data_IF_852715899555
#
_entry.id   IF_852715899555
#
_cell.length_a   1.000
_cell.length_b   1.000
_cell.length_c   1.000
_cell.angle_alpha   90.00
_cell.angle_beta   90.00
_cell.angle_gamma   90.00
#
_symmetry.space_group_name_H-M   'P 1'
#
loop_
_entity.id
_entity.type
_entity.pdbx_description
1 polymer ?
#
# COMPACT_ATOMS: atom_id res chain seq x y z
N UNK A 1 30.52 0.30 16.15
CA UNK A 1 29.06 0.14 16.14
C UNK A 1 28.73 1.54 15.38
N UNK A 2 28.49 1.41 14.23
CA UNK A 2 27.91 2.76 13.69
C UNK A 2 26.07 2.91 13.49
N UNK A 3 25.69 3.56 14.21
CA UNK A 3 24.41 3.55 13.67
C UNK A 3 24.47 4.59 12.97
N UNK A 4 24.14 4.19 11.96
CA UNK A 4 23.64 4.79 10.79
C UNK A 4 22.08 5.45 10.59
N UNK A 5 22.39 6.67 10.98
CA UNK A 5 20.82 7.52 10.89
C UNK A 5 20.30 8.18 9.74
N UNK A 6 19.31 7.08 9.72
CA UNK A 6 18.92 7.82 8.33
C UNK A 6 17.74 8.78 8.59
N UNK A 7 17.98 10.16 8.44
CA UNK A 7 17.14 11.55 8.50
C UNK A 7 15.38 10.89 7.00
N UNK A 8 14.76 11.75 8.30
CA UNK A 8 13.24 10.95 7.67
C UNK A 8 13.55 12.57 6.55
N UNK A 9 13.08 12.48 5.49
CA UNK A 9 13.10 13.37 4.86
C UNK A 9 11.78 14.01 4.01
N UNK A 10 11.08 13.31 4.78
CA UNK A 10 9.25 13.80 4.73
C UNK A 10 8.63 13.37 5.51
N UNK A 11 7.99 14.75 6.17
CA UNK A 11 6.88 14.71 7.37
C UNK A 11 5.84 14.43 6.69
N UNK A 12 5.35 12.33 6.45
CA UNK A 12 3.99 12.20 6.35
C UNK A 12 2.83 12.06 7.00
N UNK A 13 1.63 12.53 7.26
CA UNK A 13 0.64 11.92 8.26
C UNK A 13 -0.41 11.26 7.22
N UNK A 14 -1.82 10.64 8.44
CA UNK A 14 -3.03 10.13 7.80
C UNK A 14 -3.29 11.25 6.89
N UNK A 15 -3.25 12.77 6.52
CA UNK A 15 -3.73 13.36 5.69
C UNK A 15 -3.47 13.56 4.33
N UNK A 16 -1.82 12.70 4.05
CA UNK A 16 -1.04 13.21 3.08
C UNK A 16 -2.02 12.64 1.84
N UNK A 17 -2.14 13.10 0.38
CA UNK A 17 -2.22 12.69 -0.58
C UNK A 17 -1.21 12.28 -1.34
N UNK A 18 -1.48 11.96 -2.77
CA UNK A 18 -0.24 11.23 -3.90
C UNK A 18 0.52 10.34 -3.23
N UNK A 19 0.21 9.20 -2.13
CA UNK A 19 0.95 8.40 -1.52
C UNK A 19 1.14 7.13 -2.12
N UNK A 20 2.56 6.75 -2.37
CA UNK A 20 2.49 5.34 -2.86
C UNK A 20 2.71 4.36 -1.41
N UNK A 21 2.02 3.18 -0.82
CA UNK A 21 2.12 2.36 0.13
C UNK A 21 2.57 0.93 0.09
N UNK A 22 3.02 0.66 0.90
CA UNK A 22 3.02 -0.93 1.09
C UNK A 22 2.09 -1.51 2.34
N UNK A 23 1.22 -2.56 1.95
CA UNK A 23 0.72 -2.99 2.80
C UNK A 23 1.42 -4.33 3.04
N UNK A 24 1.54 -4.86 4.26
CA UNK A 24 2.71 -5.95 4.63
C UNK A 24 1.45 -7.48 5.48
N UNK A 25 1.66 -7.93 4.50
CA UNK A 25 0.51 -9.44 5.62
C UNK A 25 1.76 -9.06 7.18
N UNK A 26 0.83 -9.53 8.20
CA UNK A 26 0.96 -9.80 9.52
C UNK A 26 1.75 -11.26 9.79
N UNK A 27 0.94 -11.64 9.40
CA UNK A 27 0.42 -13.62 9.36
C UNK A 27 1.59 -14.58 7.94
N UNK A 28 2.20 -13.52 7.05
CA UNK A 28 2.63 -14.35 6.15
C UNK A 28 3.78 -13.34 5.20
N UNK A 29 4.82 -13.66 4.56
CA UNK A 29 5.49 -12.49 3.43
C UNK A 29 4.91 -12.08 2.71
N UNK A 30 3.35 -12.21 2.58
CA UNK A 30 2.71 -11.62 1.41
C UNK A 30 2.40 -9.93 1.53
N UNK A 31 2.91 -9.39 0.10
CA UNK A 31 2.41 -7.62 0.54
C UNK A 31 2.01 -7.58 -0.78
N UNK A 32 1.10 -5.90 -0.57
CA UNK A 32 0.29 -5.05 -1.93
C UNK A 32 1.34 -3.42 -1.77
N UNK A 33 1.29 -3.59 -3.26
CA UNK A 33 1.62 -2.26 -3.30
C UNK A 33 0.78 -1.30 -3.56
N UNK A 34 0.09 0.09 -3.44
CA UNK A 34 -1.05 0.92 -3.53
C UNK A 34 -0.52 2.25 -3.90
N UNK A 35 -1.69 3.04 -4.53
CA UNK A 35 -1.48 4.55 -4.61
C UNK A 35 -2.90 5.04 -3.55
N UNK A 36 -2.37 5.91 -3.16
CA UNK A 36 -3.76 7.12 -3.16
C UNK A 36 -3.60 8.42 -3.68
N UNK A 37 -4.88 8.86 -4.69
CA UNK A 37 -5.00 10.26 -4.74
C UNK A 37 -5.49 11.12 -3.83
N UNK A 38 -6.65 10.14 -3.34
CA UNK A 38 -7.38 11.09 -1.88
C UNK A 38 -6.46 10.87 -0.74
N UNK A 39 -6.93 12.12 0.70
CA UNK A 39 -5.84 11.63 1.55
C UNK A 39 -5.85 10.29 2.42
N UNK A 40 -4.77 9.81 2.67
CA UNK A 40 -4.59 8.13 2.71
C UNK A 40 -5.21 7.36 3.91
N UNK A 41 -6.02 8.38 5.19
CA UNK A 41 -6.65 7.45 5.93
C UNK A 41 -8.20 7.44 4.62
N UNK A 42 -8.48 7.82 4.30
CA UNK A 42 -9.41 7.83 3.36
C UNK A 42 -9.30 6.27 2.49
N UNK A 43 -7.82 6.37 1.99
CA UNK A 43 -7.49 5.16 1.29
C UNK A 43 -7.55 3.88 2.14
N UNK A 44 -6.88 4.00 3.75
CA UNK A 44 -6.94 2.83 3.76
C UNK A 44 -8.54 2.66 4.70
N UNK A 45 -9.20 3.93 5.06
CA UNK A 45 -11.02 3.51 5.02
C UNK A 45 -11.72 2.62 3.73
N UNK A 46 -11.12 2.64 2.64
CA UNK A 46 -11.76 2.46 1.63
C UNK A 46 -10.98 0.68 2.06
N UNK A 47 -10.03 0.02 1.84
CA UNK A 47 -9.59 -1.05 2.41
C UNK A 47 -10.15 -1.96 3.61
N UNK A 48 -10.42 -1.29 4.78
CA UNK A 48 -11.61 -1.79 5.52
C UNK A 48 -12.45 -2.00 5.35
N UNK A 49 -13.57 -1.35 4.90
CA UNK A 49 -14.48 -1.16 3.81
C UNK A 49 -14.73 -2.93 3.05
N UNK A 50 -13.74 -3.07 2.73
CA UNK A 50 -13.52 -3.84 1.58
C UNK A 50 -13.54 -5.02 1.22
N UNK A 51 -12.72 -5.29 2.73
CA UNK A 51 -12.41 -6.54 3.26
C UNK A 51 -13.60 -6.52 4.02
N UNK A 52 -14.20 -6.25 5.09
CA UNK A 52 -15.82 -6.34 5.71
C UNK A 52 -16.75 -6.32 4.53
N UNK A 53 -16.77 -5.81 3.29
CA UNK A 53 -18.10 -5.98 2.42
C UNK A 53 -17.79 -6.47 1.18
N UNK A 54 -17.02 -7.18 1.65
CA UNK A 54 -16.26 -8.12 0.48
C UNK A 54 -16.89 -7.55 -1.12
N UNK A 55 -16.11 -6.99 -1.59
CA UNK A 55 -15.50 -6.81 -3.07
C UNK A 55 -14.51 -7.65 -3.81
N UNK A 56 -14.13 -7.90 -4.54
CA UNK A 56 -13.10 -8.89 -5.78
C UNK A 56 -11.46 -8.01 -5.82
N UNK A 57 -10.77 -7.84 -4.45
CA UNK A 57 -9.83 -6.83 -4.45
C UNK A 57 -8.47 -7.89 -4.01
N UNK A 58 -7.50 -7.86 -4.13
CA UNK A 58 -6.18 -8.81 -3.83
C UNK A 58 -6.28 -8.71 -2.06
N UNK A 59 -6.04 -7.40 -1.84
CA UNK A 59 -6.09 -7.62 -0.10
C UNK A 59 -6.95 -7.98 0.56
N UNK A 60 -8.40 -8.14 -0.02
CA UNK A 60 -9.59 -8.69 0.79
C UNK A 60 -9.49 -10.10 0.77
N UNK A 61 -8.97 -10.71 -1.02
CA UNK A 61 -8.71 -12.12 -1.04
C UNK A 61 -8.01 -12.89 0.01
N UNK A 62 -6.96 -12.32 -0.43
CA UNK A 62 -5.60 -12.68 1.10
C UNK A 62 -6.26 -12.32 2.29
N UNK A 63 -6.75 -11.43 2.99
CA UNK A 63 -7.42 -11.16 4.40
C UNK A 63 -8.17 -12.91 4.55
N UNK A 64 -9.10 -12.90 3.60
CA UNK A 64 -10.01 -13.98 3.69
C UNK A 64 -9.20 -15.52 3.71
N UNK A 65 -8.18 -15.49 3.39
CA UNK A 65 -6.92 -16.43 3.66
C UNK A 65 -7.07 -16.72 4.97
N UNK A 66 -6.96 -15.66 5.48
CA UNK A 66 -6.10 -15.54 7.33
C UNK A 66 -7.52 -15.90 7.87
N UNK A 67 -9.14 -15.10 7.07
CA UNK A 67 -9.95 -15.43 8.40
C UNK A 67 -10.00 -13.94 9.05
N UNK A 68 -9.32 -13.27 8.96
CA UNK A 68 -8.97 -11.52 9.19
C UNK A 68 -9.59 -10.52 8.52
N UNK A 69 -9.72 -9.47 10.26
CA UNK A 69 -9.89 -8.34 9.35
C UNK A 69 -8.66 -7.57 8.99
N UNK A 70 -8.96 -6.57 7.88
CA UNK A 70 -8.28 -5.66 8.07
C UNK A 70 -6.97 -4.86 8.68
N UNK A 71 -6.98 -4.47 9.99
CA UNK A 71 -6.17 -4.45 10.55
C UNK A 71 -5.52 -4.89 11.48
N UNK A 72 -6.16 -6.38 11.77
CA UNK A 72 -5.19 -7.50 12.05
C UNK A 72 -4.93 -8.00 11.04
N UNK A 73 -4.65 -8.20 9.73
CA UNK A 73 -4.17 -9.00 8.51
C UNK A 73 -2.88 -7.75 8.17
N UNK A 74 -3.15 -6.59 8.68
CA UNK A 74 -1.86 -5.75 7.47
C UNK A 74 -1.58 -4.81 8.50
N UNK A 75 0.11 -4.36 8.07
CA UNK A 75 0.19 -3.08 8.68
C UNK A 75 0.54 -2.21 7.23
N UNK A 76 0.62 -0.83 7.03
CA UNK A 76 1.12 0.19 6.41
C UNK A 76 1.94 0.46 6.10
N UNK A 77 3.05 0.72 5.37
CA UNK A 77 4.38 1.67 5.10
C UNK A 77 4.33 2.13 3.46
N UNK A 78 4.91 3.74 4.68
CA UNK A 78 4.83 4.63 3.34
C UNK A 78 5.86 4.36 2.68
N UNK A 79 6.33 4.36 1.35
CA UNK A 79 7.57 4.46 0.43
C UNK A 79 7.70 5.65 -0.23
N UNK A 80 6.18 6.64 -0.79
CA UNK A 80 6.86 8.20 -1.01
C UNK A 80 5.42 8.79 -0.94
N UNK A 81 5.85 9.98 -0.25
CA UNK A 81 4.25 11.14 -0.99
C UNK A 81 4.77 11.95 -1.23
N UNK A 82 4.09 12.09 -2.81
CA UNK A 82 4.16 13.29 -3.79
C UNK A 82 3.76 14.93 -3.56
N UNK A 83 2.53 14.91 -2.39
CA UNK A 83 2.18 15.71 -1.77
C UNK A 83 1.28 16.47 -3.50
N UNK A 84 0.52 17.35 -2.71
CA UNK A 84 -0.75 17.62 -3.38
C UNK A 84 -0.69 18.38 -5.23
N UNK A 85 0.30 18.83 -4.95
CA UNK A 85 0.83 19.64 -6.45
C UNK A 85 1.11 17.95 -7.64
N UNK A 86 1.24 17.00 -7.33
CA UNK A 86 1.42 15.82 -8.12
C UNK A 86 0.40 15.41 -8.95
N UNK A 87 0.93 15.21 -10.29
CA UNK A 87 -0.47 14.68 -11.32
C UNK A 87 -0.57 13.58 -11.36
N UNK A 88 -1.89 13.52 -11.16
CA UNK A 88 -2.31 11.70 -11.56
C UNK A 88 -1.71 10.95 -12.09
N UNK A 89 -0.90 11.15 -13.48
CA UNK A 89 0.14 10.30 -14.14
C UNK A 89 1.73 9.98 -13.82
N UNK A 90 2.20 11.59 -12.51
CA UNK A 90 2.82 10.64 -12.02
C UNK A 90 2.57 9.78 -10.81
N UNK A 91 1.88 10.05 -9.77
CA UNK A 91 1.61 9.02 -9.05
C UNK A 91 1.23 7.64 -9.33
N UNK A 92 0.50 7.27 -10.54
CA UNK A 92 0.30 6.07 -11.20
C UNK A 92 1.37 5.43 -11.81
N UNK A 93 2.37 6.41 -12.46
CA UNK A 93 3.47 5.78 -13.01
C UNK A 93 4.81 5.38 -11.90
N UNK A 94 4.84 6.70 -10.62
CA UNK A 94 5.36 5.34 -9.65
C UNK A 94 5.14 4.65 -9.03
N UNK A 95 3.56 4.93 -8.66
CA UNK A 95 3.19 2.79 -7.99
C UNK A 95 3.47 1.65 -9.07
N UNK A 96 3.07 1.89 -10.34
CA UNK A 96 3.99 1.17 -11.38
C UNK A 96 5.13 0.75 -11.23
N UNK A 97 6.16 1.78 -11.03
CA UNK A 97 7.19 1.63 -10.70
C UNK A 97 7.69 0.90 -9.86
N UNK A 98 7.59 1.10 -7.97
CA UNK A 98 7.85 0.32 -7.46
C UNK A 98 6.82 -1.11 -7.51
N UNK A 99 5.50 -1.29 -7.80
CA UNK A 99 5.36 -2.45 -7.95
C UNK A 99 6.36 -3.66 -8.82
N UNK A 100 6.77 -3.00 -10.06
CA UNK A 100 7.94 -3.74 -11.09
C UNK A 100 9.30 -4.42 -10.37
N UNK A 101 9.92 -2.71 -9.28
CA UNK A 101 10.38 -3.00 -8.87
C UNK A 101 11.07 -3.99 -7.28
N UNK A 102 9.71 -4.03 -6.81
CA UNK A 102 9.59 -4.88 -5.55
C UNK A 102 8.85 -6.55 -5.90
N UNK A 103 8.87 -6.60 -7.21
CA UNK A 103 8.58 -7.42 -8.20
C UNK A 103 7.03 -7.98 -7.12
N UNK A 104 5.64 -7.04 -6.77
CA UNK A 104 4.62 -6.98 -6.38
C UNK A 104 3.42 -7.80 -7.17
N UNK A 105 3.76 -8.01 -8.50
CA UNK A 105 3.27 -8.96 -9.18
C UNK A 105 3.51 -10.51 -9.33
N UNK A 106 4.67 -10.97 -8.59
CA UNK A 106 4.89 -12.24 -8.24
C UNK A 106 4.97 -12.61 -7.03
N UNK A 107 4.56 -14.11 -6.63
CA UNK A 107 4.63 -14.64 -5.19
C UNK A 107 6.27 -14.14 -4.55
N UNK A 108 6.02 -13.46 -3.15
CA UNK A 108 4.91 -13.11 -2.68
C UNK A 108 3.93 -12.20 -2.53
N UNK A 109 4.61 -11.05 -3.47
CA UNK A 109 3.43 -9.87 -3.84
C UNK A 109 1.96 -10.62 -4.78
N UNK A 110 1.25 -9.57 -3.88
CA UNK A 110 -0.39 -9.90 -4.09
C UNK A 110 -1.34 -8.88 -5.12
N UNK A 111 -0.34 -8.11 -6.23
CA UNK A 111 -0.71 -7.37 -7.34
C UNK A 111 -1.44 -8.09 -8.20
N UNK A 112 -2.81 -7.97 -8.70
CA UNK A 112 -3.01 -8.07 -10.09
C UNK A 112 -1.82 -7.84 -11.11
N UNK A 113 -1.57 -8.68 -11.78
CA UNK A 113 -0.80 -8.53 -13.06
C UNK A 113 -1.98 -7.26 -13.89
N UNK A 114 -1.19 -6.25 -14.34
CA UNK A 114 -1.89 -6.11 -15.55
C UNK A 114 -1.86 -6.33 -16.50
N UNK A 115 -3.22 -7.08 -17.75
CA UNK A 115 -3.25 -7.18 -18.91
C UNK A 115 -2.69 -6.23 -20.03
#
# INVERSE_FOLDING_TARGET
NSKNHYPLTSTASCQSTNCIYLLSCRHCPAFYIGKSETALNLRVNNHRSSVSNQYDLPVRHHARVHNMAFDDCYTIGLLECMGETASVTAVRDAEQAYIRLLGAHKHPGINKKRQ
#
